data_IF_750025052255
#
_entry.id   IF_750025052255
#
_cell.length_a   1.000
_cell.length_b   1.000
_cell.length_c   1.000
_cell.angle_alpha   90.00
_cell.angle_beta   90.00
_cell.angle_gamma   90.00
#
_symmetry.space_group_name_H-M   'P 1'
#
loop_
_entity.id
_entity.type
_entity.pdbx_description
1 polymer ?
#
# COMPACT_ATOMS: atom_id res chain seq x y z
N UNK A 1 -13.89 -11.46 61.39
CA UNK A 1 -13.74 -12.54 60.23
C UNK A 1 -14.28 -11.85 58.77
N UNK A 2 -13.33 -11.94 57.96
CA UNK A 2 -13.51 -11.13 56.36
C UNK A 2 -14.14 -12.54 55.55
N UNK A 3 -15.53 -11.87 55.15
CA UNK A 3 -16.36 -13.13 54.18
C UNK A 3 -15.64 -12.67 53.08
N UNK A 4 -15.29 -13.87 52.49
CA UNK A 4 -14.97 -14.23 51.44
C UNK A 4 -16.27 -14.14 50.42
N UNK A 5 -16.63 -14.22 49.71
CA UNK A 5 -18.20 -14.06 49.38
C UNK A 5 -17.22 -14.49 47.50
N UNK A 6 -16.78 -15.58 47.49
CA UNK A 6 -16.75 -16.15 46.03
C UNK A 6 -17.26 -16.06 45.24
N UNK A 7 -16.95 -15.94 43.54
CA UNK A 7 -18.48 -16.50 42.26
C UNK A 7 -18.66 -17.55 42.75
N UNK A 8 -19.46 -18.00 42.09
CA UNK A 8 -19.89 -19.06 41.82
C UNK A 8 -20.09 -19.59 40.32
N UNK A 9 -19.54 -20.71 40.53
CA UNK A 9 -18.89 -21.76 39.22
C UNK A 9 -20.49 -21.50 38.05
N UNK A 10 -21.30 -21.70 38.55
CA UNK A 10 -22.40 -20.83 37.12
C UNK A 10 -22.61 -20.03 37.17
N UNK A 11 -22.08 -18.75 37.63
CA UNK A 11 -22.09 -17.39 37.11
C UNK A 11 -21.33 -16.99 36.35
N UNK A 12 -19.80 -17.74 36.34
CA UNK A 12 -18.87 -17.66 35.25
C UNK A 12 -19.30 -18.49 34.06
N UNK A 13 -20.03 -19.22 34.13
CA UNK A 13 -20.49 -20.69 32.94
C UNK A 13 -21.36 -19.72 32.25
N UNK A 14 -22.32 -18.96 32.57
CA UNK A 14 -23.50 -17.76 31.72
C UNK A 14 -22.37 -16.82 31.16
N UNK A 15 -21.98 -15.90 31.60
CA UNK A 15 -20.78 -15.26 31.19
C UNK A 15 -20.40 -15.39 29.96
N UNK A 16 -19.26 -16.90 30.27
CA UNK A 16 -18.64 -17.64 29.16
C UNK A 16 -19.57 -17.85 27.73
N UNK A 17 -20.77 -18.30 28.28
CA UNK A 17 -21.81 -18.90 26.99
C UNK A 17 -22.45 -17.30 26.54
N UNK A 18 -22.62 -16.30 26.89
CA UNK A 18 -22.88 -14.83 26.47
C UNK A 18 -21.74 -14.70 25.47
N UNK A 19 -20.58 -14.62 26.23
CA UNK A 19 -18.95 -14.04 25.71
C UNK A 19 -18.89 -15.31 24.19
N UNK A 20 -19.39 -16.27 23.75
CA UNK A 20 -18.93 -16.96 22.94
C UNK A 20 -20.30 -16.77 22.26
N UNK A 21 -21.21 -16.42 22.16
CA UNK A 21 -22.03 -15.97 21.48
C UNK A 21 -22.02 -14.92 20.26
N UNK A 22 -21.68 -13.45 21.28
CA UNK A 22 -21.15 -12.23 20.73
C UNK A 22 -19.69 -12.61 20.43
N UNK A 23 -18.76 -13.24 20.55
CA UNK A 23 -17.67 -13.59 19.86
C UNK A 23 -17.93 -14.57 18.23
N UNK A 24 -18.90 -15.36 18.45
CA UNK A 24 -19.13 -16.02 17.18
C UNK A 24 -19.96 -15.17 15.95
N UNK A 25 -20.82 -14.17 16.36
CA UNK A 25 -21.10 -13.10 15.35
C UNK A 25 -20.02 -11.93 15.23
N UNK A 26 -19.45 -11.66 16.19
CA UNK A 26 -18.49 -10.40 16.08
C UNK A 26 -17.17 -10.65 15.01
N UNK A 27 -16.58 -11.34 15.32
CA UNK A 27 -15.54 -12.58 14.43
C UNK A 27 -15.81 -12.10 13.05
N UNK A 28 -16.34 -12.57 12.27
CA UNK A 28 -16.63 -12.86 10.78
C UNK A 28 -17.20 -11.21 9.95
N UNK A 29 -17.59 -10.61 11.13
CA UNK A 29 -17.77 -8.94 10.49
C UNK A 29 -16.56 -8.54 10.89
N UNK A 30 -15.66 -8.37 11.55
CA UNK A 30 -14.74 -7.67 12.12
C UNK A 30 -13.69 -7.65 10.98
N UNK A 31 -13.27 -9.38 10.51
CA UNK A 31 -12.81 -9.91 9.64
C UNK A 31 -12.81 -9.47 8.34
N UNK A 32 -13.87 -9.03 8.11
CA UNK A 32 -14.48 -8.59 6.44
C UNK A 32 -14.18 -7.15 6.70
N UNK A 33 -14.55 -6.03 7.78
CA UNK A 33 -14.11 -4.49 7.87
C UNK A 33 -12.64 -4.67 7.89
N UNK A 34 -11.94 -5.30 8.33
CA UNK A 34 -10.05 -5.73 7.98
C UNK A 34 -9.98 -5.61 6.68
N UNK A 35 -10.36 -6.30 5.85
CA UNK A 35 -10.45 -6.67 4.32
C UNK A 35 -10.45 -5.60 3.79
N UNK A 36 -11.91 -4.76 4.09
CA UNK A 36 -12.09 -3.63 3.29
C UNK A 36 -10.96 -2.77 3.53
N UNK A 37 -10.94 -2.58 5.00
CA UNK A 37 -10.01 -1.40 5.36
C UNK A 37 -8.29 -1.75 4.58
N UNK A 38 -7.86 -2.93 4.25
CA UNK A 38 -6.30 -3.44 3.87
C UNK A 38 -6.95 -2.69 2.23
N UNK A 39 -8.06 -3.15 1.35
CA UNK A 39 -8.31 -3.01 -0.20
C UNK A 39 -7.99 -1.27 -0.29
N UNK A 40 -8.85 -0.30 0.58
CA UNK A 40 -8.76 0.70 0.95
C UNK A 40 -7.56 1.61 1.24
N UNK A 41 -6.83 1.06 1.98
CA UNK A 41 -5.12 1.46 1.99
C UNK A 41 -4.57 1.37 0.90
N UNK A 42 -4.71 0.02 0.00
CA UNK A 42 -3.80 -0.53 -1.38
C UNK A 42 -4.28 0.80 -2.18
N UNK A 43 -5.41 0.80 -2.14
CA UNK A 43 -6.41 1.89 -3.20
C UNK A 43 -5.79 3.40 -2.96
N UNK A 44 -5.38 3.89 -1.97
CA UNK A 44 -4.93 5.00 -1.49
C UNK A 44 -3.07 5.19 -1.73
N UNK A 45 -2.52 3.91 -1.79
CA UNK A 45 -1.00 3.77 -1.59
C UNK A 45 -0.79 3.84 -3.23
N UNK A 46 -1.36 3.40 -4.06
CA UNK A 46 -1.85 3.71 -5.36
C UNK A 46 -1.94 4.75 -6.12
N UNK A 47 -2.77 5.85 -5.47
CA UNK A 47 -2.84 6.91 -5.54
C UNK A 47 -1.68 7.91 -5.35
N UNK A 48 -1.39 7.81 -4.12
CA UNK A 48 0.22 8.39 -3.84
C UNK A 48 0.81 7.93 -4.72
N UNK A 49 1.07 6.97 -5.20
CA UNK A 49 2.59 6.89 -5.92
C UNK A 49 1.94 6.96 -7.40
N UNK A 50 0.95 7.54 -7.85
CA UNK A 50 0.91 7.71 -9.46
C UNK A 50 0.35 9.41 -8.98
N UNK A 51 0.50 10.14 -7.82
CA UNK A 51 0.42 11.26 -7.69
C UNK A 51 1.58 11.91 -7.85
N UNK A 52 2.60 11.62 -7.47
CA UNK A 52 3.96 11.69 -7.43
C UNK A 52 4.88 11.34 -8.66
N UNK A 53 4.31 10.54 -9.40
CA UNK A 53 4.87 9.86 -10.51
C UNK A 53 4.65 11.11 -11.83
N UNK A 54 2.98 11.60 -11.44
CA UNK A 54 2.53 12.93 -12.55
C UNK A 54 3.19 14.18 -12.09
N UNK A 55 3.60 14.24 -10.99
CA UNK A 55 3.81 15.38 -10.14
C UNK A 55 5.52 15.72 -10.90
N UNK A 56 6.16 14.38 -10.47
CA UNK A 56 7.52 14.81 -11.20
C UNK A 56 7.52 14.70 -12.52
N UNK A 57 6.74 14.09 -13.77
CA UNK A 57 6.65 14.42 -15.34
C UNK A 57 6.36 15.22 -15.47
N UNK A 58 4.90 16.03 -14.81
CA UNK A 58 4.74 17.40 -15.30
C UNK A 58 5.33 18.32 -14.82
N UNK A 59 6.67 18.09 -13.90
CA UNK A 59 8.01 19.36 -13.29
C UNK A 59 8.77 19.01 -15.23
N UNK A 60 9.24 17.68 -15.64
CA UNK A 60 9.97 17.76 -16.55
C UNK A 60 9.42 17.87 -18.11
N UNK A 61 7.87 17.70 -18.02
CA UNK A 61 7.35 18.34 -19.60
C UNK A 61 7.62 19.83 -18.91
N UNK A 62 7.81 20.41 -18.28
CA UNK A 62 7.51 22.08 -17.89
C UNK A 62 9.04 22.76 -18.39
N UNK A 63 9.68 21.93 -17.98
CA UNK A 63 11.46 22.03 -18.43
C UNK A 63 11.70 21.89 -19.78
N UNK A 64 11.10 20.76 -20.44
CA UNK A 64 12.00 20.04 -21.71
C UNK A 64 10.43 19.72 -22.13
N UNK A 65 10.40 19.68 -23.77
CA UNK A 65 9.49 18.78 -24.95
C UNK A 65 9.98 17.19 -24.63
N UNK A 66 9.97 16.51 -23.92
CA UNK A 66 10.54 14.89 -24.23
C UNK A 66 9.33 14.51 -25.02
N UNK A 67 9.76 13.23 -25.56
CA UNK A 67 9.06 12.31 -26.40
C UNK A 67 8.80 11.32 -25.27
N UNK A 68 7.92 10.42 -25.25
CA UNK A 68 6.97 9.37 -24.45
C UNK A 68 8.36 8.63 -24.11
N UNK A 69 9.22 8.10 -24.82
CA UNK A 69 10.39 7.09 -24.18
C UNK A 69 11.40 8.10 -23.40
N UNK A 70 11.37 9.35 -23.67
CA UNK A 70 12.38 10.32 -22.27
C UNK A 70 11.70 9.92 -21.15
N UNK A 71 10.09 9.89 -21.08
CA UNK A 71 9.20 10.07 -20.01
C UNK A 71 9.68 8.79 -18.93
N UNK A 72 9.24 7.96 -20.02
CA UNK A 72 9.92 6.30 -19.21
C UNK A 72 11.41 6.13 -19.03
N UNK A 73 12.09 6.31 -19.69
CA UNK A 73 13.34 7.04 -18.81
C UNK A 73 13.48 7.83 -17.68
N UNK A 74 13.28 9.02 -17.49
CA UNK A 74 12.54 9.99 -16.55
C UNK A 74 11.98 9.13 -15.08
N UNK A 75 11.14 8.56 -15.51
CA UNK A 75 10.20 7.25 -14.20
C UNK A 75 11.27 6.49 -14.23
N UNK A 76 11.91 5.35 -14.70
CA UNK A 76 13.04 4.90 -14.44
C UNK A 76 14.17 5.45 -13.65
N UNK A 77 14.31 6.60 -13.38
CA UNK A 77 15.67 7.16 -13.02
C UNK A 77 14.90 7.72 -12.08
N UNK A 78 13.96 8.38 -11.56
CA UNK A 78 13.43 8.68 -10.49
C UNK A 78 12.59 7.34 -9.28
N UNK A 79 12.39 5.96 -9.98
CA UNK A 79 12.38 5.02 -9.15
C UNK A 79 13.59 4.52 -8.65
N UNK A 80 14.89 4.15 -9.35
CA UNK A 80 16.12 3.84 -9.17
C UNK A 80 16.58 4.57 -8.31
N UNK A 81 16.42 6.10 -8.09
CA UNK A 81 17.31 6.59 -7.27
C UNK A 81 18.44 7.24 -7.79
N UNK A 82 18.83 6.89 -9.09
CA UNK A 82 20.14 8.04 -9.81
C UNK A 82 20.27 9.09 -9.99
N UNK A 83 18.40 10.01 -9.85
CA UNK A 83 18.24 11.08 -9.94
C UNK A 83 18.78 12.14 -8.85
N UNK A 84 19.27 11.60 -7.54
CA UNK A 84 19.85 12.10 -6.53
C UNK A 84 21.29 12.23 -6.57
N UNK A 85 21.71 13.29 -6.65
CA UNK A 85 23.27 13.64 -5.81
C UNK A 85 22.65 13.78 -4.49
N UNK A 86 22.89 12.63 -3.39
CA UNK A 86 23.02 12.49 -2.32
C UNK A 86 24.22 12.07 -1.58
N UNK A 87 24.90 12.12 -0.77
CA UNK A 87 26.19 12.02 -0.38
C UNK A 87 26.48 10.93 0.77
N UNK A 88 25.22 9.77 0.70
CA UNK A 88 24.65 9.05 1.51
C UNK A 88 25.34 7.21 0.55
N UNK A 89 26.01 7.02 0.44
CA UNK A 89 25.94 5.32 -0.13
C UNK A 89 25.26 4.44 0.81
N UNK A 90 23.90 4.73 1.04
CA UNK A 90 23.16 3.74 1.73
C UNK A 90 21.99 3.67 0.41
N UNK A 91 21.99 2.70 -0.18
CA UNK A 91 20.83 2.12 -0.84
C UNK A 91 20.06 3.21 -1.06
N UNK A 92 20.05 4.04 -2.62
CA UNK A 92 19.35 5.62 -2.54
C UNK A 92 17.92 5.00 -3.14
N UNK A 93 16.63 4.84 -2.42
CA UNK A 93 15.55 5.34 -2.64
C UNK A 93 15.11 6.18 -3.27
N UNK A 94 14.41 5.55 -4.68
CA UNK A 94 14.05 6.52 -5.39
C UNK A 94 13.18 7.59 -4.82
N UNK A 95 12.95 8.62 -5.67
CA UNK A 95 11.79 10.03 -5.16
C UNK A 95 10.36 9.56 -4.98
N UNK A 96 9.50 8.31 -5.77
CA UNK A 96 8.78 7.70 -5.69
C UNK A 96 8.45 6.99 -3.98
N UNK A 97 9.33 6.13 -3.84
CA UNK A 97 9.38 5.89 -2.33
C UNK A 97 9.64 6.69 -1.00
N UNK A 98 10.35 7.20 -1.29
CA UNK A 98 10.72 9.01 -0.52
C UNK A 98 9.46 9.08 -0.47
N UNK A 99 8.76 10.05 -1.30
CA UNK A 99 7.72 10.75 -1.05
C UNK A 99 6.62 10.20 -0.44
N UNK A 100 6.58 8.79 -0.72
CA UNK A 100 4.84 7.98 -0.82
C UNK A 100 5.29 7.37 0.60
N UNK A 101 6.54 7.17 1.43
CA UNK A 101 6.79 6.76 2.83
C UNK A 101 6.67 4.76 2.34
N UNK A 102 6.47 4.45 1.03
CA UNK A 102 6.40 2.98 0.50
C UNK A 102 7.64 2.69 0.46
N UNK A 103 7.72 0.68 1.07
CA UNK A 103 9.16 0.40 0.44
C UNK A 103 8.82 -0.56 -1.30
N UNK A 104 9.91 -0.31 -1.85
CA UNK A 104 10.43 -1.23 -3.20
C UNK A 104 9.20 -0.73 -4.24
N UNK A 105 9.22 0.59 -4.67
CA UNK A 105 7.92 1.16 -5.55
C UNK A 105 8.80 0.48 -6.79
N UNK A 106 7.75 0.14 -7.64
CA UNK A 106 8.34 0.40 -9.12
C UNK A 106 6.74 0.50 -10.06
N UNK A 107 7.18 1.51 -10.95
CA UNK A 107 6.30 1.62 -11.62
C UNK A 107 6.34 1.78 -13.35
N UNK A 108 5.71 0.48 -13.93
CA UNK A 108 5.39 0.35 -15.31
C UNK A 108 4.10 1.51 -16.14
N UNK A 109 5.09 2.11 -17.21
CA UNK A 109 4.03 2.65 -17.95
C UNK A 109 3.66 2.26 -19.61
N UNK A 110 2.25 1.72 -19.82
CA UNK A 110 2.31 1.21 -20.93
C UNK A 110 1.19 2.39 -21.93
N UNK A 111 1.51 3.41 -22.99
CA UNK A 111 0.16 4.46 -23.18
C UNK A 111 -0.26 4.86 -21.69
N UNK A 112 -1.62 4.53 -21.34
CA UNK A 112 -2.35 5.58 -20.65
C UNK A 112 -2.54 4.13 -19.29
N UNK A 113 -2.18 3.54 -19.53
CA UNK A 113 -2.01 2.27 -18.16
C UNK A 113 -0.82 2.70 -17.51
N UNK A 114 -0.91 2.92 -15.86
CA UNK A 114 0.30 2.81 -14.76
C UNK A 114 -0.33 1.44 -14.14
N UNK A 115 1.01 0.63 -14.32
CA UNK A 115 0.84 -0.28 -13.59
C UNK A 115 1.56 -0.16 -12.40
N UNK A 116 1.21 -0.46 -11.10
CA UNK A 116 2.73 -0.42 -10.23
C UNK A 116 2.86 -1.54 -9.26
N UNK A 117 3.68 -1.78 -8.21
CA UNK A 117 4.34 -3.01 -7.82
C UNK A 117 4.73 -1.75 -6.44
N UNK A 118 4.18 -2.23 -5.38
CA UNK A 118 5.31 -1.62 -3.69
C UNK A 118 4.77 -3.08 -2.90
N UNK A 119 5.68 -3.03 -1.91
CA UNK A 119 5.77 -3.16 -0.43
C UNK A 119 4.71 -2.25 0.59
N UNK A 120 3.53 -2.83 0.77
CA UNK A 120 2.61 -1.73 1.76
C UNK A 120 3.02 -1.76 3.39
N UNK A 121 2.38 -1.47 3.74
CA UNK A 121 3.49 -1.16 5.71
C UNK A 121 2.61 -2.59 6.07
N UNK A 122 1.91 -3.13 5.69
CA UNK A 122 1.75 -5.10 6.35
C UNK A 122 2.08 -5.95 5.70
N UNK A 123 3.46 -5.38 5.33
CA UNK A 123 4.26 -6.44 4.05
C UNK A 123 4.06 -7.14 3.23
N UNK A 124 2.85 -7.11 2.59
CA UNK A 124 2.25 -7.78 1.42
C UNK A 124 2.75 -6.94 0.04
N UNK A 125 3.08 -7.56 -0.88
CA UNK A 125 3.59 -7.45 -2.12
C UNK A 125 2.08 -6.84 -3.16
N UNK A 126 2.18 -5.71 -3.43
CA UNK A 126 0.96 -5.20 -4.10
C UNK A 126 1.31 -5.18 -5.84
N UNK A 127 0.24 -5.26 -6.15
CA UNK A 127 0.19 -5.19 -7.84
C UNK A 127 -1.20 -4.38 -8.10
N UNK A 128 -1.06 -3.21 -8.62
CA UNK A 128 -2.17 -2.33 -9.25
C UNK A 128 -1.91 -1.66 -10.74
N UNK A 129 -3.40 -1.69 -11.18
CA UNK A 129 -3.43 -1.04 -12.13
C UNK A 129 -3.95 0.01 -12.44
N UNK A 130 -3.28 1.59 -12.64
CA UNK A 130 -4.53 2.61 -12.75
C UNK A 130 -4.63 3.31 -14.13
N UNK A 131 -5.44 3.44 -14.38
CA UNK A 131 -5.80 3.76 -15.96
C UNK A 131 -6.31 5.23 -16.51
N UNK A 132 -6.68 5.57 -17.12
CA UNK A 132 -6.47 7.15 -17.46
C UNK A 132 -8.07 7.57 -16.72
N UNK A 133 -8.73 6.77 -16.07
CA UNK A 133 -10.18 7.62 -15.30
C UNK A 133 -9.60 7.92 -13.60
N UNK A 134 -8.47 7.36 -13.80
CA UNK A 134 -8.18 7.42 -12.67
C UNK A 134 -8.74 6.59 -11.14
N UNK A 135 -9.19 5.16 -12.35
CA UNK A 135 -9.25 3.63 -11.61
C UNK A 135 -8.66 3.26 -11.21
N UNK A 136 -8.36 2.35 -10.16
CA UNK A 136 -7.44 1.70 -9.23
C UNK A 136 -8.17 0.47 -8.99
N UNK A 137 -7.42 -0.50 -9.95
CA UNK A 137 -7.69 -1.46 -9.42
C UNK A 137 -6.47 -2.47 -9.39
N UNK A 138 -6.84 -2.96 -7.79
CA UNK A 138 -5.54 -4.28 -7.43
C UNK A 138 -5.94 -5.17 -8.15
N UNK A 139 -4.49 -5.86 -8.68
CA UNK A 139 -4.69 -6.85 -9.30
C UNK A 139 -4.29 -8.28 -8.72
N UNK A 140 -3.40 -7.66 -7.89
CA UNK A 140 -3.00 -8.84 -6.53
C UNK A 140 -2.59 -8.54 -5.36
N UNK A 141 -2.56 -9.16 -4.68
CA UNK A 141 -2.30 -9.18 -2.74
C UNK A 141 -0.68 -9.36 -2.82
N UNK A 142 -0.42 -10.58 -4.04
CA UNK A 142 0.70 -11.42 -3.41
C UNK A 142 1.43 -11.40 -4.87
N UNK A 143 1.95 -10.34 -5.49
CA UNK A 143 2.75 -9.84 -6.49
C UNK A 143 4.16 -10.61 -6.32
N UNK A 144 4.74 -11.41 -7.22
CA UNK A 144 5.73 -11.87 -7.64
C UNK A 144 6.79 -10.91 -8.49
N UNK A 145 6.25 -10.12 -8.29
CA UNK A 145 6.92 -8.62 -9.13
C UNK A 145 8.41 -8.70 -8.66
N UNK A 146 9.66 -8.92 -9.03
CA UNK A 146 10.63 -8.45 -9.03
C UNK A 146 11.70 -7.18 -8.94
N UNK A 147 11.79 -6.73 -7.62
CA UNK A 147 12.23 -4.88 -7.80
C UNK A 147 13.63 -4.30 -7.97
N UNK A 148 14.38 -5.91 -8.61
CA UNK A 148 15.51 -5.27 -8.58
C UNK A 148 16.17 -4.19 -10.10
#
# INVERSE_FOLDING_TARGET
>A
MKNKKGFTLVEIIVVLVILAILAAIAVPSVIGYVNEAKESRYIQEAHSIYTVVETEVAKYKATDDPSENDIDNYIKDILSGNTIDTADNNQLKGIIAKKTELDDVDVERNGNTYTMYWISDDDHHIEATLTKNKDVKIVSTDSNHNFD
#
